data_IF_885878405489
#
_entry.id   IF_885878405489
#
_cell.length_a   1.000
_cell.length_b   1.000
_cell.length_c   1.000
_cell.angle_alpha   90.00
_cell.angle_beta   90.00
_cell.angle_gamma   90.00
#
_symmetry.space_group_name_H-M   'P 1'
#
loop_
_entity.id
_entity.type
_entity.pdbx_description
1 polymer ?
#
# COMPACT_ATOMS: atom_id res chain seq x y z
N UNK A 1 26.16 11.78 27.53
CA UNK A 1 25.39 13.10 27.86
C UNK A 1 24.32 12.71 26.55
N UNK A 2 23.20 12.97 26.99
CA UNK A 2 21.99 12.25 26.50
C UNK A 2 21.78 12.35 25.13
N UNK A 3 21.47 11.66 24.13
CA UNK A 3 21.04 11.70 22.67
C UNK A 3 19.77 11.39 23.05
N UNK A 4 18.94 12.34 23.07
CA UNK A 4 17.76 12.45 22.77
C UNK A 4 17.03 11.97 21.74
N UNK A 5 16.26 10.58 21.49
CA UNK A 5 15.45 10.00 20.38
C UNK A 5 14.91 10.87 19.65
N UNK A 6 15.27 10.94 18.01
CA UNK A 6 13.84 11.38 17.32
C UNK A 6 12.40 10.10 17.90
N UNK A 7 12.12 11.31 18.90
CA UNK A 7 10.14 10.60 18.97
C UNK A 7 9.97 11.47 18.06
N UNK A 8 9.00 10.55 16.78
CA UNK A 8 8.18 11.08 15.84
C UNK A 8 6.93 11.31 16.62
N UNK A 9 6.80 12.53 17.33
CA UNK A 9 6.01 13.00 17.82
C UNK A 9 4.65 13.25 17.03
N UNK A 10 4.05 12.09 16.62
CA UNK A 10 2.82 12.60 15.78
C UNK A 10 1.94 13.56 17.20
N UNK A 11 1.67 14.30 16.55
CA UNK A 11 0.87 15.53 17.67
C UNK A 11 -0.33 15.07 17.67
N UNK A 12 -0.64 14.18 18.93
CA UNK A 12 -1.66 13.71 19.36
C UNK A 12 -2.99 14.46 19.51
N UNK A 13 -4.59 14.42 18.61
CA UNK A 13 -5.51 15.53 18.57
C UNK A 13 -5.99 15.48 19.42
N UNK A 14 -6.36 16.06 20.13
CA UNK A 14 -7.43 15.80 21.25
C UNK A 14 -8.86 15.50 20.85
N UNK A 15 -9.64 14.88 21.66
CA UNK A 15 -10.94 14.20 21.92
C UNK A 15 -11.90 15.55 21.70
N UNK A 16 -11.60 16.52 21.78
CA UNK A 16 -12.14 18.11 22.27
C UNK A 16 -12.66 18.69 20.62
N UNK A 17 -10.87 18.78 19.49
CA UNK A 17 -10.61 18.86 18.62
C UNK A 17 -10.84 18.03 17.58
N UNK A 18 -11.28 17.08 17.91
CA UNK A 18 -11.76 15.86 17.14
C UNK A 18 -13.14 15.77 16.21
N UNK A 19 -13.81 16.27 18.00
CA UNK A 19 -15.62 16.61 17.56
C UNK A 19 -15.44 18.19 17.34
N UNK A 20 -14.79 19.05 16.85
CA UNK A 20 -15.00 20.33 16.49
C UNK A 20 -14.71 20.20 15.31
N UNK A 21 -13.94 19.07 14.66
CA UNK A 21 -13.30 19.09 13.21
C UNK A 21 -14.74 18.17 12.43
N UNK A 22 -15.32 17.11 13.55
CA UNK A 22 -16.72 16.52 12.51
C UNK A 22 -17.73 17.51 13.06
N UNK A 23 -18.08 18.68 13.50
CA UNK A 23 -18.91 19.74 13.94
C UNK A 23 -18.43 20.55 12.42
N UNK A 24 -17.48 20.83 12.32
CA UNK A 24 -17.02 21.35 11.46
C UNK A 24 -17.46 21.24 10.01
N UNK A 25 -17.14 19.84 9.50
CA UNK A 25 -17.88 19.54 8.26
C UNK A 25 -19.16 19.27 8.05
N UNK A 26 -19.54 18.88 9.05
CA UNK A 26 -21.24 18.21 9.60
C UNK A 26 -21.99 19.05 11.10
N UNK A 27 -22.27 20.04 10.71
CA UNK A 27 -22.76 20.63 11.91
C UNK A 27 -24.05 20.27 12.44
N UNK A 28 -25.07 19.35 11.67
CA UNK A 28 -26.15 19.06 12.02
C UNK A 28 -25.38 17.21 12.77
N UNK A 29 -24.13 16.49 13.00
CA UNK A 29 -24.01 15.62 13.67
C UNK A 29 -23.12 16.48 14.71
N UNK A 30 -23.58 15.32 16.39
CA UNK A 30 -22.88 15.42 17.33
C UNK A 30 -22.14 14.46 17.88
N UNK A 31 -20.90 14.39 18.00
CA UNK A 31 -19.66 12.96 18.32
C UNK A 31 -20.21 12.91 20.04
N UNK A 32 -20.57 11.77 20.09
CA UNK A 32 -20.48 10.76 21.43
C UNK A 32 -19.70 10.06 22.23
N UNK A 33 -19.06 9.51 21.38
CA UNK A 33 -17.87 8.60 21.71
C UNK A 33 -16.62 8.69 20.43
N UNK A 34 -15.34 8.93 21.08
CA UNK A 34 -14.09 8.93 20.51
C UNK A 34 -13.18 7.09 20.94
N UNK A 35 -12.94 6.92 19.73
CA UNK A 35 -12.11 5.38 19.96
C UNK A 35 -10.73 6.13 18.91
N UNK A 36 -10.08 5.63 19.74
CA UNK A 36 -8.57 5.65 19.10
C UNK A 36 -7.66 4.60 18.32
N UNK A 37 -7.94 4.82 16.95
CA UNK A 37 -7.25 3.21 16.32
C UNK A 37 -5.64 3.23 16.33
N UNK A 38 -5.06 3.07 16.90
CA UNK A 38 -3.62 3.21 17.23
C UNK A 38 -2.38 2.76 16.11
N UNK A 39 -3.50 2.00 14.64
CA UNK A 39 -2.68 1.97 14.07
C UNK A 39 -2.59 2.74 12.75
N UNK A 40 -1.12 2.54 12.27
CA UNK A 40 -0.56 3.76 11.47
C UNK A 40 0.04 4.85 11.42
N UNK A 41 0.48 6.05 10.60
CA UNK A 41 1.19 6.89 10.13
C UNK A 41 0.11 8.42 10.35
N UNK A 42 -0.84 8.06 10.51
CA UNK A 42 -2.07 8.85 10.38
C UNK A 42 -2.99 8.98 11.57
N UNK A 43 -3.49 10.09 11.80
CA UNK A 43 -4.32 10.20 12.96
C UNK A 43 -5.93 9.24 12.62
N UNK A 44 -6.68 8.51 12.85
CA UNK A 44 -7.42 7.30 12.49
C UNK A 44 -8.09 7.03 13.69
N UNK A 45 -9.69 8.12 14.12
CA UNK A 45 -10.72 7.27 15.14
C UNK A 45 -11.48 6.92 14.36
N UNK A 46 -12.75 6.02 15.36
CA UNK A 46 -13.52 6.01 15.20
C UNK A 46 -14.51 6.66 15.83
N UNK A 47 -15.66 6.89 15.53
CA UNK A 47 -16.27 7.95 16.49
C UNK A 47 -18.09 7.58 16.47
N UNK A 48 -18.75 7.59 17.56
CA UNK A 48 -20.20 7.62 17.43
C UNK A 48 -20.78 8.64 17.23
N UNK A 49 -21.63 8.88 16.53
CA UNK A 49 -22.06 9.85 16.33
C UNK A 49 -23.52 10.23 16.29
N UNK A 50 -24.40 10.85 17.02
CA UNK A 50 -25.71 11.17 16.69
C UNK A 50 -26.24 12.50 15.67
N UNK A 51 -26.73 11.66 14.71
CA UNK A 51 -27.57 12.63 13.16
C UNK A 51 -29.11 12.77 13.71
N UNK A 52 -29.11 13.53 12.44
CA UNK A 52 -30.92 13.65 12.51
C UNK A 52 -31.61 12.44 12.25
N UNK A 53 -30.78 11.54 12.04
CA UNK A 53 -31.66 10.33 11.15
C UNK A 53 -30.99 9.11 12.13
N UNK A 54 -30.42 8.94 13.21
CA UNK A 54 -30.21 8.83 14.07
C UNK A 54 -28.89 7.84 14.55
N UNK A 55 -28.06 7.46 15.40
CA UNK A 55 -26.88 6.81 15.68
C UNK A 55 -26.32 6.64 14.36
N UNK A 56 -24.55 6.35 14.42
CA UNK A 56 -24.29 6.01 13.55
C UNK A 56 -22.45 6.07 14.06
N UNK A 57 -21.83 5.25 13.84
CA UNK A 57 -20.25 5.11 13.37
C UNK A 57 -19.73 5.75 12.31
N UNK A 58 -18.36 6.02 12.60
CA UNK A 58 -18.12 7.00 11.31
C UNK A 58 -16.51 6.82 11.60
N UNK A 59 -15.32 6.89 10.64
CA UNK A 59 -14.19 7.22 10.91
C UNK A 59 -13.85 8.45 10.85
N UNK A 60 -13.06 9.35 11.33
CA UNK A 60 -12.13 10.22 11.12
C UNK A 60 -10.70 10.33 10.33
N UNK A 61 -10.24 10.37 9.64
CA UNK A 61 -8.58 10.01 9.57
C UNK A 61 -8.31 11.33 8.71
N UNK A 62 -6.73 12.40 10.21
CA UNK A 62 -6.56 12.97 9.44
C UNK A 62 -4.76 12.96 9.58
N UNK A 63 -4.32 13.88 8.54
CA UNK A 63 -2.89 13.89 8.36
C UNK A 63 -2.25 14.40 9.62
N UNK A 64 -1.25 13.37 10.21
CA UNK A 64 -0.44 13.91 11.04
C UNK A 64 1.21 13.48 11.14
N UNK A 65 1.55 12.95 9.46
CA UNK A 65 2.60 13.02 9.05
C UNK A 65 3.73 13.86 8.79
N UNK A 66 4.72 14.18 9.29
CA UNK A 66 5.72 14.84 8.95
C UNK A 66 6.94 14.83 7.47
N UNK A 67 6.14 13.39 6.80
CA UNK A 67 6.37 13.24 5.47
C UNK A 67 6.44 14.52 4.26
N UNK A 68 7.20 14.69 3.56
CA UNK A 68 6.85 15.98 2.61
C UNK A 68 5.87 15.55 1.74
N UNK A 69 5.12 14.14 1.40
CA UNK A 69 4.27 14.17 0.70
C UNK A 69 3.03 13.46 1.19
N UNK A 70 2.90 13.52 2.81
CA UNK A 70 2.10 12.81 3.59
C UNK A 70 0.77 13.82 3.02
N UNK A 71 0.42 14.79 3.11
CA UNK A 71 -0.20 15.94 2.69
C UNK A 71 -0.77 16.25 1.39
N UNK A 72 -0.12 15.58 0.65
CA UNK A 72 -0.82 15.24 -1.00
C UNK A 72 -1.34 14.34 -1.03
N UNK A 73 -0.67 12.89 -0.72
CA UNK A 73 -1.10 11.53 -1.09
C UNK A 73 -2.57 11.64 0.24
N UNK A 74 -2.95 12.12 1.30
CA UNK A 74 -3.88 12.62 2.37
C UNK A 74 -4.81 12.72 1.59
N UNK A 75 -4.45 13.83 0.54
CA UNK A 75 -5.61 14.92 -0.08
C UNK A 75 -6.16 13.58 -1.41
N UNK A 76 -4.99 13.11 -1.53
CA UNK A 76 -6.19 12.15 -2.46
C UNK A 76 -6.34 10.82 -2.42
N UNK A 77 -6.47 10.57 -1.28
CA UNK A 77 -7.32 9.31 -0.72
C UNK A 77 -8.59 9.70 -0.42
N UNK A 78 -9.17 10.30 0.12
CA UNK A 78 -11.13 10.78 -0.50
C UNK A 78 -11.19 11.56 -1.91
N UNK A 79 -10.64 11.55 -2.43
CA UNK A 79 -10.87 11.28 -4.04
C UNK A 79 -10.98 10.22 -5.08
N UNK A 80 -10.22 9.40 -4.62
CA UNK A 80 -9.65 8.25 -5.20
C UNK A 80 -10.79 7.21 -4.22
N UNK A 81 -11.02 7.39 -3.07
CA UNK A 81 -12.41 6.51 -2.29
C UNK A 81 -13.55 6.74 -3.09
N UNK A 82 -14.01 8.12 -3.36
CA UNK A 82 -14.97 8.85 -3.79
C UNK A 82 -14.92 8.23 -5.73
N UNK A 83 -14.01 8.43 -6.13
CA UNK A 83 -13.92 7.73 -7.59
C UNK A 83 -14.10 6.35 -8.20
N UNK A 84 -13.17 5.28 -6.75
CA UNK A 84 -13.80 3.82 -6.75
C UNK A 84 -15.20 3.56 -6.79
N UNK A 85 -15.99 4.59 -5.80
CA UNK A 85 -17.28 4.13 -5.43
C UNK A 85 -18.26 4.54 -6.53
N UNK A 86 -17.94 5.39 -7.62
CA UNK A 86 -18.86 6.18 -8.28
C UNK A 86 -18.52 4.92 -9.62
N UNK A 87 -17.31 4.35 -9.82
CA UNK A 87 -16.69 4.15 -10.96
C UNK A 87 -16.66 2.49 -11.15
N UNK A 88 -16.46 1.96 -10.16
CA UNK A 88 -15.84 0.71 -9.91
C UNK A 88 -17.29 -0.05 -8.80
N UNK A 89 -16.58 -1.72 -9.00
CA UNK A 89 -17.51 -2.55 -7.98
C UNK A 89 -16.27 -2.76 -6.84
N UNK A 90 -14.82 -2.14 -6.66
CA UNK A 90 -13.86 -2.03 -5.53
C UNK A 90 -14.92 -2.04 -4.24
N UNK A 91 -15.07 -2.60 -3.35
CA UNK A 91 -16.00 -2.49 -2.13
C UNK A 91 -14.78 -1.51 -1.46
N UNK A 92 -15.41 0.19 -0.89
CA UNK A 92 -14.38 1.03 -0.05
C UNK A 92 -15.46 1.63 0.62
N UNK A 93 -15.07 2.31 1.83
CA UNK A 93 -15.75 3.24 2.47
C UNK A 93 -16.10 4.21 1.88
N UNK A 94 -17.53 4.88 2.34
CA UNK A 94 -17.94 6.05 1.72
C UNK A 94 -17.50 7.27 2.61
N UNK A 95 -17.15 8.18 1.67
CA UNK A 95 -16.59 9.80 1.93
C UNK A 95 -17.55 10.30 2.27
N UNK A 96 -17.89 11.03 3.15
CA UNK A 96 -19.17 12.02 3.88
C UNK A 96 -18.52 13.46 3.24
N UNK A 97 -17.03 13.56 3.96
CA UNK A 97 -17.04 15.05 4.07
C UNK A 97 -15.71 15.12 3.77
N UNK A 98 -14.79 16.06 3.24
CA UNK A 98 -13.23 16.82 3.08
C UNK A 98 -12.99 18.12 3.48
N UNK A 99 -12.01 18.08 4.45
CA UNK A 99 -11.24 19.20 4.63
C UNK A 99 -10.04 19.47 4.21
N UNK A 100 -9.23 19.94 3.22
CA UNK A 100 -8.22 20.45 2.53
C UNK A 100 -7.24 21.11 3.42
N UNK A 101 -7.92 22.64 4.00
CA UNK A 101 -7.26 23.74 4.27
C UNK A 101 -7.97 24.10 5.39
N UNK A 102 -7.48 24.14 6.90
CA UNK A 102 -8.12 24.53 7.69
C UNK A 102 -7.05 25.50 8.96
N UNK A 103 -7.60 26.83 9.46
CA UNK A 103 -6.41 27.80 10.12
C UNK A 103 -6.13 26.89 11.46
N UNK A 104 -6.64 26.22 11.93
CA UNK A 104 -7.14 25.65 13.44
C UNK A 104 -6.75 24.58 13.34
N UNK A 105 -7.41 23.75 12.34
CA UNK A 105 -7.45 21.72 12.99
C UNK A 105 -6.18 21.29 12.02
N UNK A 106 -5.73 20.06 12.14
CA UNK A 106 -4.49 19.62 11.27
C UNK A 106 -5.38 18.81 9.88
N UNK A 107 -4.98 19.65 8.72
CA UNK A 107 -5.35 19.15 7.35
C UNK A 107 -4.15 18.71 6.68
N UNK A 108 -4.65 17.60 5.52
CA UNK A 108 -6.01 17.28 5.02
C UNK A 108 -6.72 16.79 6.11
N UNK A 109 -7.98 16.63 6.22
CA UNK A 109 -8.75 15.57 7.11
C UNK A 109 -9.84 15.15 5.95
N UNK A 110 -10.79 14.37 6.67
CA UNK A 110 -11.91 13.95 6.18
C UNK A 110 -13.03 12.65 6.92
N UNK A 111 -14.24 12.91 6.82
CA UNK A 111 -14.79 12.08 7.25
C UNK A 111 -15.44 10.92 6.16
N UNK A 112 -15.59 9.62 6.65
CA UNK A 112 -15.84 8.17 5.76
C UNK A 112 -16.71 6.63 6.63
N UNK A 113 -17.24 6.28 6.30
CA UNK A 113 -18.21 5.08 6.53
C UNK A 113 -17.17 4.45 7.59
N UNK A 114 -17.38 3.80 8.64
CA UNK A 114 -17.11 2.76 9.23
C UNK A 114 -18.05 1.63 8.69
N UNK A 115 -16.80 0.52 8.11
CA UNK A 115 -17.20 -0.42 7.82
C UNK A 115 -16.97 -1.84 9.00
N UNK A 116 -18.64 -2.65 8.63
CA UNK A 116 -18.79 -3.40 9.91
C UNK A 116 -17.06 -4.65 9.32
N UNK A 117 -16.56 -5.60 10.05
CA UNK A 117 -16.10 -6.57 9.86
C UNK A 117 -14.46 -6.29 10.91
N UNK A 118 -13.56 -7.56 10.51
CA UNK A 118 -12.50 -7.45 11.24
C UNK A 118 -11.67 -7.30 10.19
N UNK A 119 -10.54 -6.77 10.63
CA UNK A 119 -9.21 -6.75 9.89
C UNK A 119 -8.28 -8.01 10.36
N UNK A 120 -7.34 -8.20 9.21
CA UNK A 120 -6.79 -9.40 9.36
C UNK A 120 -5.33 -9.05 10.37
N UNK A 121 -4.92 -9.12 11.65
CA UNK A 121 -3.84 -9.10 11.84
C UNK A 121 -2.83 -9.64 10.75
N UNK A 122 -1.59 -9.48 10.21
CA UNK A 122 -0.50 -10.28 9.60
C UNK A 122 0.42 -11.57 9.81
N UNK A 123 0.38 -11.11 11.21
CA UNK A 123 1.30 -12.43 11.95
C UNK A 123 -0.08 -14.07 11.97
N UNK A 124 -1.32 -13.19 11.93
CA UNK A 124 -2.41 -14.29 11.84
C UNK A 124 -3.06 -14.78 10.77
N UNK A 125 -2.42 -13.99 9.54
CA UNK A 125 -2.89 -14.90 8.14
C UNK A 125 -2.56 -16.04 7.90
N UNK A 126 -1.08 -17.15 8.33
CA UNK A 126 -0.86 -18.51 8.58
C UNK A 126 -1.92 -19.04 8.82
N UNK A 127 -2.44 -18.76 10.13
CA UNK A 127 -3.42 -19.41 10.59
C UNK A 127 -4.63 -19.31 10.06
N UNK A 128 -5.24 -18.87 8.93
CA UNK A 128 -6.75 -18.68 8.63
C UNK A 128 -6.93 -20.03 8.25
N UNK A 129 -8.15 -20.61 7.67
CA UNK A 129 -8.55 -21.37 7.27
C UNK A 129 -8.26 -21.07 5.61
N UNK A 130 -8.17 -22.77 4.93
CA UNK A 130 -8.02 -22.59 3.77
C UNK A 130 -8.34 -21.70 2.57
N UNK A 131 -9.97 -22.00 2.94
CA UNK A 131 -11.10 -21.32 1.92
C UNK A 131 -11.18 -20.23 2.05
N UNK A 132 -10.98 -19.46 3.37
CA UNK A 132 -10.96 -18.14 4.05
C UNK A 132 -10.11 -17.74 3.36
N UNK A 133 -8.73 -17.89 3.52
CA UNK A 133 -7.48 -17.54 2.55
C UNK A 133 -7.81 -17.48 0.72
N UNK A 134 -8.35 -18.44 0.26
CA UNK A 134 -8.27 -18.67 -1.07
C UNK A 134 -9.68 -17.30 -1.06
N UNK A 135 -10.31 -17.14 -0.67
CA UNK A 135 -11.60 -16.33 -1.23
C UNK A 135 -10.86 -14.80 -1.20
N UNK A 136 -9.80 -14.80 -0.14
CA UNK A 136 -9.18 -13.45 0.08
C UNK A 136 -8.08 -13.25 -1.22
N UNK A 137 -7.56 -14.13 -1.85
CA UNK A 137 -6.62 -13.85 -2.54
C UNK A 137 -7.88 -14.04 -3.87
N UNK A 138 -8.62 -14.53 -4.40
CA UNK A 138 -9.82 -14.31 -5.48
C UNK A 138 -10.45 -12.82 -5.69
N UNK A 139 -11.15 -12.67 -4.23
CA UNK A 139 -11.27 -11.20 -4.39
C UNK A 139 -10.50 -10.38 -4.40
N UNK A 140 -9.35 -10.13 -4.14
CA UNK A 140 -7.86 -9.48 -4.37
C UNK A 140 -7.67 -9.25 -5.99
N UNK A 141 -7.50 -10.52 -6.43
CA UNK A 141 -7.28 -10.63 -8.33
C UNK A 141 -8.66 -9.37 -8.41
N UNK A 142 -10.26 -9.69 -8.00
CA UNK A 142 -11.37 -9.18 -8.36
C UNK A 142 -11.02 -7.53 -8.37
N UNK A 143 -10.81 -6.96 -7.33
CA UNK A 143 -10.57 -5.78 -6.59
C UNK A 143 -9.82 -5.06 -7.35
N UNK A 144 -8.45 -5.34 -7.91
CA UNK A 144 -7.43 -4.96 -8.26
C UNK A 144 -7.61 -4.97 -9.92
N UNK A 145 -8.35 -5.78 -10.57
CA UNK A 145 -8.65 -5.91 -11.93
C UNK A 145 -9.81 -4.86 -11.91
N UNK A 146 -11.19 -4.27 -11.21
CA UNK A 146 -11.39 -3.26 -11.24
C UNK A 146 -11.14 -1.91 -10.97
N UNK A 147 -10.31 -1.71 -10.48
CA UNK A 147 -8.97 -0.63 -9.82
C UNK A 147 -8.23 -0.33 -11.12
N UNK A 148 -8.04 -1.38 -11.94
CA UNK A 148 -7.09 -1.12 -12.89
C UNK A 148 -8.16 -1.02 -14.45
N UNK A 149 -9.78 -0.90 -14.32
CA UNK A 149 -10.33 -0.02 -15.29
C UNK A 149 -10.25 1.44 -15.35
N UNK A 150 -9.85 1.58 -14.23
CA UNK A 150 -9.73 3.30 -14.24
C UNK A 150 -8.84 4.07 -15.29
N UNK A 151 -8.09 3.43 -15.91
CA UNK A 151 -7.16 3.75 -16.37
C UNK A 151 -7.61 3.84 -18.06
N UNK A 152 -6.97 4.30 -19.02
CA UNK A 152 -5.17 4.63 -18.66
C UNK A 152 -4.89 5.97 -18.20
N UNK A 153 -3.65 5.78 -17.49
CA UNK A 153 -2.99 7.25 -16.70
C UNK A 153 -2.16 7.47 -18.33
N UNK A 154 -1.82 8.67 -18.57
CA UNK A 154 -0.33 9.00 -19.36
C UNK A 154 1.02 8.97 -18.72
N UNK A 155 1.17 9.04 -17.49
CA UNK A 155 2.64 8.75 -16.78
C UNK A 155 2.37 8.12 -15.52
N UNK A 156 3.50 7.71 -15.44
CA UNK A 156 4.40 6.81 -13.98
C UNK A 156 4.52 7.64 -13.43
N UNK A 157 4.03 7.46 -11.84
CA UNK A 157 4.80 8.27 -10.84
C UNK A 157 3.84 8.17 -9.43
N UNK A 158 4.10 8.99 -8.36
CA UNK A 158 3.05 8.50 -7.38
C UNK A 158 1.65 9.42 -7.43
N UNK A 159 0.39 8.84 -6.97
CA UNK A 159 -0.57 9.81 -7.27
C UNK A 159 -0.69 10.57 -6.23
N UNK A 160 -1.26 11.93 -6.19
CA UNK A 160 -1.20 12.58 -4.86
C UNK A 160 -2.21 13.59 -5.58
N UNK A 161 -3.04 14.57 -4.25
CA UNK A 161 -4.46 15.21 -4.44
C UNK A 161 -4.44 16.08 -4.81
N UNK A 162 -4.53 17.01 -6.06
CA UNK A 162 -4.31 18.55 -6.19
C UNK A 162 -5.00 19.06 -6.79
N UNK A 163 -5.48 20.56 -6.42
CA UNK A 163 -6.75 21.16 -7.05
C UNK A 163 -7.70 20.25 -7.24
N UNK A 164 -8.52 20.00 -5.89
CA UNK A 164 -9.52 18.25 -6.60
C UNK A 164 -9.65 17.50 -7.16
N UNK A 165 -8.56 17.50 -7.57
CA UNK A 165 -8.44 15.86 -8.38
C UNK A 165 -6.98 15.20 -8.05
N UNK A 166 -7.12 13.75 -8.51
CA UNK A 166 -5.53 12.72 -8.49
C UNK A 166 -4.93 13.28 -9.72
N UNK A 167 -3.89 13.48 -9.50
CA UNK A 167 -2.43 13.44 -10.58
C UNK A 167 -1.33 12.77 -9.90
N UNK A 168 -0.76 12.65 -10.98
CA UNK A 168 1.05 11.83 -10.78
C UNK A 168 1.80 13.13 -10.63
N UNK A 169 2.49 12.86 -9.34
CA UNK A 169 3.13 13.93 -9.13
C UNK A 169 4.45 13.95 -9.99
N UNK A 170 5.13 15.18 -10.49
CA UNK A 170 6.01 15.66 -10.93
C UNK A 170 6.95 16.80 -10.43
N UNK A 171 7.47 16.00 -9.44
CA UNK A 171 8.78 17.40 -9.31
C UNK A 171 9.57 16.85 -9.64
N UNK A 172 10.95 17.94 -9.17
CA UNK A 172 12.35 17.54 -9.47
C UNK A 172 13.18 16.12 -8.76
N UNK A 173 12.37 16.42 -7.40
CA UNK A 173 12.76 15.34 -6.47
C UNK A 173 12.11 14.37 -6.65
N UNK A 174 10.87 14.14 -7.38
CA UNK A 174 10.20 12.70 -7.67
C UNK A 174 9.09 13.20 -8.98
N UNK A 175 10.29 12.63 -10.06
CA UNK A 175 9.92 13.17 -11.48
C UNK A 175 8.87 12.28 -11.61
N UNK A 176 8.14 12.37 -12.56
CA UNK A 176 6.96 11.86 -13.60
C UNK A 176 7.48 10.82 -14.53
N UNK A 177 7.40 10.22 -15.50
CA UNK A 177 8.01 9.21 -16.43
C UNK A 177 6.75 8.41 -17.48
N UNK A 178 7.39 8.86 -19.22
CA UNK A 178 6.69 8.29 -19.87
C UNK A 178 6.60 7.01 -20.29
N UNK A 179 7.38 6.19 -19.75
CA UNK A 179 8.00 5.00 -19.71
C UNK A 179 7.89 3.90 -18.32
N UNK A 180 7.29 3.22 -18.08
CA UNK A 180 7.44 2.24 -16.77
C UNK A 180 8.94 1.92 -16.78
N UNK A 181 9.10 1.19 -17.47
CA UNK A 181 10.69 0.38 -17.44
C UNK A 181 12.09 1.31 -17.02
N UNK A 182 11.70 2.66 -17.71
CA UNK A 182 12.76 3.88 -17.25
C UNK A 182 12.58 3.92 -15.48
N UNK A 183 11.33 4.39 -15.47
CA UNK A 183 10.89 4.41 -13.51
C UNK A 183 11.07 3.33 -12.95
N UNK A 184 11.52 2.05 -13.18
CA UNK A 184 11.30 1.05 -12.80
C UNK A 184 12.95 0.83 -12.72
N UNK A 185 13.80 1.00 -13.72
CA UNK A 185 15.69 0.86 -13.30
C UNK A 185 15.93 1.95 -12.30
N UNK A 186 15.32 3.65 -12.69
CA UNK A 186 15.90 4.68 -11.95
C UNK A 186 15.30 4.48 -10.21
N UNK A 187 14.16 3.88 -10.32
CA UNK A 187 13.33 3.49 -8.58
C UNK A 187 14.10 2.57 -8.40
N UNK A 188 15.18 1.40 -8.69
CA UNK A 188 16.13 0.38 -8.62
C UNK A 188 17.18 0.64 -8.10
N UNK A 189 18.26 1.60 -8.76
CA UNK A 189 19.19 2.08 -8.49
C UNK A 189 19.33 3.01 -7.15
N UNK A 190 17.96 3.78 -6.70
CA UNK A 190 18.01 4.54 -5.71
C UNK A 190 17.91 3.20 -4.70
N UNK A 191 16.96 2.30 -4.51
CA UNK A 191 16.94 1.01 -3.81
C UNK A 191 18.21 0.84 -3.44
N UNK A 192 18.82 0.35 -4.66
CA UNK A 192 20.67 -0.23 -4.62
C UNK A 192 21.41 0.58 -3.96
N UNK A 193 21.31 2.13 -4.50
CA UNK A 193 22.05 2.65 -3.47
C UNK A 193 21.47 2.39 -2.04
N UNK A 194 20.38 3.16 -1.18
CA UNK A 194 20.28 2.46 -0.50
C UNK A 194 20.60 1.58 0.73
N UNK A 195 20.80 -0.11 -0.06
CA UNK A 195 21.26 -0.91 0.18
C UNK A 195 23.10 -1.02 0.56
N UNK A 196 23.70 -0.02 -0.05
CA UNK A 196 24.95 0.49 0.10
C UNK A 196 25.17 1.28 1.54
N UNK A 197 23.57 1.64 1.64
CA UNK A 197 23.84 3.46 3.25
C UNK A 197 24.07 4.34 2.31
N UNK A 198 23.40 4.77 1.29
CA UNK A 198 23.33 6.11 0.63
C UNK A 198 21.89 6.12 0.37
N UNK A 199 21.70 7.50 0.51
CA UNK A 199 20.21 7.99 0.25
C UNK A 199 19.14 7.30 1.20
N UNK A 200 17.95 7.18 0.65
CA UNK A 200 16.96 6.93 1.30
C UNK A 200 15.64 7.81 1.72
N UNK A 201 14.45 7.51 1.83
CA UNK A 201 13.47 8.51 2.61
C UNK A 201 13.90 8.85 4.32
N UNK A 202 14.43 8.15 4.55
CA UNK A 202 14.99 7.77 6.13
C UNK A 202 16.18 7.23 6.47
N UNK A 203 17.14 7.86 5.91
CA UNK A 203 18.48 7.23 6.14
C UNK A 203 19.01 7.15 7.79
N UNK A 204 18.70 7.63 8.39
CA UNK A 204 19.19 7.68 9.69
C UNK A 204 18.53 6.19 10.27
N UNK A 205 17.36 5.53 10.01
CA UNK A 205 16.37 4.61 10.06
C UNK A 205 16.65 3.22 9.27
N UNK A 206 17.32 3.29 8.41
CA UNK A 206 17.44 2.31 7.53
C UNK A 206 18.83 1.89 7.42
N UNK A 207 19.50 2.95 7.31
CA UNK A 207 20.72 2.49 7.15
C UNK A 207 21.36 0.92 7.60
N UNK A 208 22.02 -0.08 7.03
CA UNK A 208 22.28 -1.28 7.64
C UNK A 208 23.91 -1.83 6.25
N UNK A 209 24.08 -0.82 5.86
CA UNK A 209 25.07 -1.16 4.48
C UNK A 209 26.16 -1.99 4.19
N UNK A 210 26.16 -3.64 5.52
CA UNK A 210 26.89 -4.43 5.19
C UNK A 210 26.12 -5.42 5.21
N UNK A 211 25.10 -5.79 5.11
CA UNK A 211 23.93 -6.74 5.02
C UNK A 211 23.87 -6.94 4.04
N UNK A 212 23.51 -6.30 2.82
CA UNK A 212 23.38 -6.72 1.18
C UNK A 212 24.06 -6.56 0.06
N UNK A 213 25.24 -5.75 0.63
CA UNK A 213 26.24 -4.57 -0.23
C UNK A 213 26.73 -6.02 -1.52
N UNK A 214 27.18 -7.04 -0.72
CA UNK A 214 27.06 -8.09 -1.72
C UNK A 214 27.12 -8.66 -2.78
N UNK A 215 25.52 -8.34 -2.74
CA UNK A 215 24.42 -8.75 -3.39
C UNK A 215 24.40 -7.52 -5.16
N UNK A 216 24.15 -6.47 -4.61
CA UNK A 216 24.05 -5.08 -5.73
C UNK A 216 24.96 -5.42 -6.63
N UNK A 217 25.66 -5.73 -6.87
CA UNK A 217 26.49 -5.83 -7.95
C UNK A 217 26.02 -6.60 -9.02
N UNK A 218 25.57 -7.75 -7.99
CA UNK A 218 24.93 -8.68 -9.62
C UNK A 218 23.34 -8.43 -10.01
N UNK A 219 22.76 -8.07 -9.12
CA UNK A 219 21.46 -7.57 -9.06
C UNK A 219 21.34 -6.46 -9.54
N UNK A 220 22.15 -5.88 -9.86
CA UNK A 220 22.10 -4.15 -10.66
C UNK A 220 22.37 -4.57 -12.14
N UNK A 221 23.73 -5.90 -12.32
CA UNK A 221 23.82 -6.11 -13.82
C UNK A 221 22.49 -7.08 -14.44
N UNK A 222 21.77 -7.92 -13.39
CA UNK A 222 20.64 -8.46 -14.30
C UNK A 222 19.55 -7.30 -14.39
N UNK A 223 19.35 -6.78 -13.52
CA UNK A 223 18.22 -5.72 -14.00
C UNK A 223 18.63 -4.85 -15.05
N UNK A 224 19.71 -4.26 -15.00
CA UNK A 224 20.36 -3.68 -16.05
C UNK A 224 20.31 -4.11 -17.83
N UNK A 225 20.38 -5.91 -17.62
CA UNK A 225 20.68 -6.37 -18.76
C UNK A 225 18.36 -7.35 -18.92
N UNK A 226 18.47 -7.18 -18.24
CA UNK A 226 16.70 -7.87 -18.25
C UNK A 226 15.53 -6.74 -18.36
N UNK A 227 15.60 -5.86 -18.03
CA UNK A 227 14.44 -4.94 -17.89
C UNK A 227 14.36 -4.62 -19.41
N UNK A 228 15.12 -3.36 -20.08
CA UNK A 228 15.18 -3.12 -21.26
C UNK A 228 15.10 -4.58 -22.27
N UNK A 229 15.37 -5.73 -22.16
CA UNK A 229 14.57 -6.75 -22.80
C UNK A 229 13.21 -7.34 -22.95
N UNK A 230 12.17 -6.74 -21.89
CA UNK A 230 11.07 -6.97 -21.01
C UNK A 230 10.51 -6.53 -22.41
N UNK A 231 8.99 -7.21 -22.86
CA UNK A 231 8.01 -6.64 -23.42
C UNK A 231 7.28 -5.44 -22.98
N UNK A 232 7.38 -4.31 -23.74
CA UNK A 232 6.66 -3.05 -23.22
C UNK A 232 5.26 -3.91 -22.10
N UNK A 233 5.09 -3.17 -20.61
CA UNK A 233 3.69 -3.55 -20.19
C UNK A 233 2.37 -2.34 -20.76
N UNK A 234 1.13 -3.15 -20.16
CA UNK A 234 0.06 -2.35 -20.59
C UNK A 234 0.13 -0.96 -20.12
N UNK A 235 -0.67 -0.19 -20.51
CA UNK A 235 -0.63 1.37 -20.32
C UNK A 235 -0.79 1.65 -18.35
N UNK A 236 -0.39 2.80 -17.92
CA UNK A 236 -0.31 2.66 -17.03
C UNK A 236 -1.56 2.62 -16.44
N UNK A 237 -2.27 2.61 -15.09
CA UNK A 237 -3.35 3.00 -14.40
C UNK A 237 -3.51 3.32 -12.64
N UNK A 238 -4.07 3.15 -12.17
CA UNK A 238 -4.16 3.21 -10.88
C UNK A 238 -3.82 1.89 -10.08
N UNK A 239 -2.69 2.04 -8.72
CA UNK A 239 -2.06 1.14 -8.57
C UNK A 239 -2.03 1.37 -7.02
N UNK A 240 -2.74 0.16 -6.00
CA UNK A 240 -2.90 0.43 -4.32
C UNK A 240 -1.71 0.06 -3.84
N UNK A 241 -0.33 0.24 -3.64
CA UNK A 241 0.65 -0.07 -2.91
C UNK A 241 0.58 -0.73 -1.72
N UNK A 242 -0.42 -0.42 -0.99
CA UNK A 242 0.08 -1.52 0.08
C UNK A 242 -1.65 -2.25 0.63
N UNK A 243 -1.58 -2.83 -0.92
CA UNK A 243 -2.78 -4.15 -0.77
C UNK A 243 -2.80 -5.29 0.05
N UNK A 244 -2.65 -5.32 1.32
CA UNK A 244 -2.39 -6.50 2.34
C UNK A 244 -3.18 -6.64 3.51
N UNK A 245 -3.01 -7.55 4.42
CA UNK A 245 -4.40 -7.79 4.71
C UNK A 245 -5.31 -7.15 6.20
N UNK A 246 -4.19 -6.03 6.64
CA UNK A 246 -4.10 -5.06 7.60
C UNK A 246 -5.32 -4.02 7.09
N UNK A 247 -4.87 -3.84 5.73
CA UNK A 247 -6.27 -2.52 4.74
C UNK A 247 -7.45 -3.36 4.07
N UNK A 248 -7.20 -4.70 4.74
CA UNK A 248 -8.38 -5.23 4.11
C UNK A 248 -9.96 -5.84 5.48
N UNK A 249 -11.18 -5.05 5.52
CA UNK A 249 -12.07 -5.95 6.66
C UNK A 249 -12.81 -6.46 5.51
N UNK A 250 -13.00 -7.94 6.32
CA UNK A 250 -13.66 -9.37 5.90
C UNK A 250 -14.06 -9.92 6.69
N UNK A 251 -15.36 -10.82 6.04
CA UNK A 251 -16.21 -11.42 6.90
C UNK A 251 -15.01 -12.70 7.46
N UNK A 252 -14.71 -12.59 8.98
CA UNK A 252 -13.84 -13.76 9.42
C UNK A 252 -14.50 -15.51 8.94
N UNK A 253 -15.64 -15.56 8.75
CA UNK A 253 -15.85 -16.86 8.33
C UNK A 253 -15.70 -17.42 6.77
N UNK A 254 -15.49 -16.47 6.19
CA UNK A 254 -15.92 -16.90 4.45
C UNK A 254 -14.49 -15.95 3.89
N UNK A 255 -14.08 -15.07 4.38
CA UNK A 255 -12.89 -14.26 3.96
C UNK A 255 -13.14 -13.32 2.83
N UNK A 256 -14.78 -12.99 2.29
CA UNK A 256 -15.52 -12.43 2.11
C UNK A 256 -14.99 -10.83 2.37
N UNK A 257 -14.42 -9.94 1.54
CA UNK A 257 -13.74 -8.55 1.14
C UNK A 257 -15.23 -7.50 1.64
N UNK A 258 -15.35 -6.76 2.74
CA UNK A 258 -16.28 -5.42 2.37
C UNK A 258 -15.82 -4.20 2.74
N UNK A 259 -14.64 -4.21 2.45
CA UNK A 259 -13.77 -2.97 2.50
C UNK A 259 -12.40 -3.59 2.19
N UNK A 260 -11.82 -2.46 1.38
CA UNK A 260 -10.14 -2.25 1.06
C UNK A 260 -10.31 -0.68 1.25
N UNK A 261 -9.33 -0.18 2.41
CA UNK A 261 -8.81 0.66 3.07
C UNK A 261 -7.28 1.42 2.26
N UNK A 262 -7.08 2.40 3.31
CA UNK A 262 -5.48 2.90 2.88
C UNK A 262 -5.08 3.17 1.82
N UNK A 263 -6.27 4.34 1.27
CA UNK A 263 -5.89 4.56 -0.42
C UNK A 263 -4.98 5.56 -0.73
N UNK A 264 -4.11 6.16 0.42
CA UNK A 264 -3.09 7.37 0.96
C UNK A 264 -1.81 6.53 -0.40
N UNK A 265 -1.42 5.76 -0.13
CA UNK A 265 -0.18 5.25 -1.08
C UNK A 265 -0.65 4.51 -2.50
N UNK A 266 -1.09 5.68 -3.34
CA UNK A 266 -1.34 5.03 -4.49
C UNK A 266 -0.09 5.63 -5.62
N UNK A 267 -0.08 4.72 -6.53
CA UNK A 267 0.64 5.01 -8.05
C UNK A 267 -0.01 4.89 -9.47
N UNK A 268 0.55 5.73 -10.41
CA UNK A 268 0.58 5.29 -11.78
C UNK A 268 1.40 4.40 -12.13
N UNK A 269 1.04 2.84 -12.87
CA UNK A 269 2.00 2.12 -12.83
C UNK A 269 1.30 0.93 -13.82
N UNK A 270 1.77 -0.21 -14.47
CA UNK A 270 1.45 -1.12 -15.22
C UNK A 270 0.87 -1.86 -14.37
N UNK A 271 -0.46 -2.53 -14.65
CA UNK A 271 -1.05 -3.12 -13.76
C UNK A 271 -0.41 -5.01 -13.29
N UNK A 272 0.50 -4.94 -13.91
CA UNK A 272 1.31 -6.26 -13.56
C UNK A 272 2.18 -5.74 -12.47
N UNK A 273 2.55 -4.78 -12.05
CA UNK A 273 3.30 -4.18 -10.91
C UNK A 273 2.43 -4.32 -9.50
N UNK A 274 1.52 -4.29 -9.62
CA UNK A 274 0.47 -3.52 -8.86
C UNK A 274 0.39 -5.43 -7.96
N UNK A 275 -0.24 -5.97 -9.41
CA UNK A 275 -0.37 -7.20 -9.27
C UNK A 275 0.86 -7.87 -8.03
N UNK A 276 2.23 -7.92 -8.67
CA UNK A 276 3.45 -8.23 -8.43
C UNK A 276 3.40 -8.16 -6.57
N UNK A 277 3.32 -7.01 -6.16
CA UNK A 277 3.04 -6.14 -5.12
C UNK A 277 1.63 -6.44 -3.88
N UNK A 278 1.05 -7.17 -4.14
CA UNK A 278 -0.30 -7.17 -3.37
C UNK A 278 -0.25 -8.92 -3.13
N UNK A 279 0.57 -9.06 -4.40
CA UNK A 279 0.72 -10.91 -4.08
C UNK A 279 1.84 -11.14 -3.29
N UNK A 280 2.85 -10.36 -3.40
CA UNK A 280 3.71 -10.38 -2.32
C UNK A 280 3.60 -10.02 -0.66
N UNK A 281 2.48 -9.50 -0.69
CA UNK A 281 2.39 -8.69 0.98
C UNK A 281 1.34 -9.78 1.22
N UNK A 282 0.26 -10.50 0.38
CA UNK A 282 -0.34 -11.25 0.74
C UNK A 282 0.16 -12.31 0.97
N UNK A 283 0.80 -13.12 0.42
CA UNK A 283 1.67 -14.36 0.68
C UNK A 283 2.51 -14.16 1.65
N UNK A 284 2.93 -12.97 2.44
CA UNK A 284 3.89 -12.78 3.84
C UNK A 284 2.60 -12.94 4.76
N UNK A 285 3.72 -13.52 6.05
CA UNK A 285 5.08 -14.03 6.38
C UNK A 285 5.50 -15.08 5.93
N UNK A 286 4.77 -16.50 5.28
CA UNK A 286 4.52 -17.78 5.91
C UNK A 286 5.37 -17.95 4.17
N UNK A 287 4.53 -17.27 3.31
CA UNK A 287 4.62 -18.10 1.56
C UNK A 287 5.42 -17.44 0.37
N UNK A 288 5.98 -16.27 0.78
CA UNK A 288 6.55 -15.39 -0.18
C UNK A 288 8.06 -15.68 -0.25
N UNK A 289 8.35 -16.73 -0.46
CA UNK A 289 10.09 -17.14 0.19
C UNK A 289 10.82 -18.07 -1.52
N UNK A 290 9.45 -17.99 -2.64
CA UNK A 290 9.71 -18.90 -3.67
C UNK A 290 9.44 -17.46 -4.87
N UNK A 291 10.47 -17.03 -5.69
CA UNK A 291 9.85 -15.86 -6.46
C UNK A 291 9.23 -16.54 -8.06
N UNK A 292 9.40 -18.04 -8.07
CA UNK A 292 8.50 -19.03 -8.96
C UNK A 292 7.46 -19.61 -8.73
N UNK A 293 7.11 -19.64 -7.23
CA UNK A 293 6.70 -20.82 -6.73
C UNK A 293 4.85 -21.09 -7.49
N UNK A 294 4.91 -21.93 -8.48
CA UNK A 294 3.65 -22.49 -9.00
C UNK A 294 3.04 -23.48 -8.49
N UNK A 295 3.77 -24.14 -7.60
CA UNK A 295 3.30 -25.74 -7.07
C UNK A 295 2.81 -25.11 -5.12
N UNK A 296 2.23 -26.01 -4.73
CA UNK A 296 2.08 -25.74 -3.18
C UNK A 296 0.92 -24.78 -2.90
N UNK A 297 1.58 -24.10 -1.33
CA UNK A 297 -0.17 -23.40 -1.12
C UNK A 297 0.07 -22.39 -1.85
N UNK A 298 1.59 -21.68 -2.41
CA UNK A 298 1.92 -20.02 -2.92
C UNK A 298 1.33 -20.15 -4.30
N UNK A 299 1.52 -21.47 -5.00
CA UNK A 299 0.78 -21.56 -5.90
C UNK A 299 -0.58 -21.32 -6.19
N UNK A 300 -1.40 -22.27 -5.03
CA UNK A 300 -2.88 -21.89 -5.09
C UNK A 300 -3.12 -20.42 -4.71
N UNK A 301 -2.38 -20.04 -3.86
CA UNK A 301 -3.03 -18.88 -3.81
C UNK A 301 -2.88 -17.88 -5.09
N UNK A 302 -1.40 -17.48 -5.72
CA UNK A 302 -1.16 -17.21 -7.00
C UNK A 302 -2.41 -17.40 -7.61
N UNK A 303 -2.63 -18.56 -7.98
CA UNK A 303 -3.52 -18.97 -9.11
C UNK A 303 -5.24 -18.27 -8.53
N UNK A 304 -5.76 -18.37 -7.48
CA UNK A 304 -6.44 -17.44 -6.96
C UNK A 304 -6.91 -16.53 -7.26
N UNK A 305 -5.59 -15.75 -7.15
CA UNK A 305 -5.43 -14.05 -7.30
C UNK A 305 -5.62 -13.76 -8.91
N UNK A 306 -5.09 -14.38 -9.46
CA UNK A 306 -4.93 -14.68 -11.15
C UNK A 306 -6.28 -14.82 -12.09
N UNK A 307 -6.78 -15.72 -10.91
CA UNK A 307 -8.17 -16.10 -11.74
C UNK A 307 -9.68 -15.17 -11.53
N UNK A 308 -9.18 -14.34 -10.15
CA UNK A 308 -10.02 -13.69 -9.56
C UNK A 308 -9.87 -12.60 -11.12
N UNK A 309 -8.56 -12.21 -10.74
CA UNK A 309 -8.18 -11.34 -11.84
C UNK A 309 -8.98 -11.09 -13.12
N UNK A 310 -8.54 -12.35 -13.87
CA UNK A 310 -8.86 -12.73 -15.09
C UNK A 310 -10.51 -13.00 -15.04
N UNK A 311 -11.45 -13.01 -14.34
CA UNK A 311 -12.48 -13.60 -14.06
C UNK A 311 -13.23 -11.77 -14.28
N UNK A 312 -12.96 -10.19 -13.95
CA UNK A 312 -13.27 -9.34 -14.38
C UNK A 312 -12.47 -8.70 -15.55
N UNK A 313 -11.60 -8.76 -15.92
CA UNK A 313 -10.96 -8.41 -17.10
C UNK A 313 -10.96 -9.00 -18.46
N UNK A 314 -11.94 -8.97 -19.23
CA UNK A 314 -11.89 -9.65 -20.38
C UNK A 314 -10.75 -9.55 -21.60
N UNK A 315 -10.16 -10.75 -22.10
CA UNK A 315 -9.24 -10.63 -22.77
C UNK A 315 -7.46 -10.32 -22.07
N UNK A 316 -7.81 -10.39 -21.02
CA UNK A 316 -6.40 -10.57 -20.46
C UNK A 316 -6.56 -11.47 -19.88
N UNK A 317 -5.13 -12.01 -19.83
CA UNK A 317 -4.35 -13.24 -19.70
C UNK A 317 -2.71 -13.02 -19.04
N UNK A 318 -2.75 -13.91 -18.12
CA UNK A 318 -1.60 -14.14 -17.42
C UNK A 318 -0.29 -15.03 -18.50
N UNK A 319 -0.36 -14.79 -19.53
CA UNK A 319 0.57 -14.85 -20.67
C UNK A 319 1.70 -14.84 -20.37
N UNK A 320 3.08 -15.70 -20.95
CA UNK A 320 4.21 -15.97 -21.03
C UNK A 320 5.04 -14.16 -20.58
N UNK A 321 4.56 -13.80 -21.11
CA UNK A 321 5.27 -11.92 -21.03
C UNK A 321 4.51 -11.57 -19.95
N UNK A 322 3.56 -11.31 -19.61
CA UNK A 322 3.20 -11.07 -18.21
C UNK A 322 3.84 -11.94 -17.10
N UNK A 323 3.90 -12.56 -16.95
CA UNK A 323 4.64 -13.83 -16.17
C UNK A 323 6.57 -13.46 -15.56
N UNK A 324 7.08 -13.09 -17.17
CA UNK A 324 8.62 -12.65 -17.08
C UNK A 324 8.37 -11.10 -16.44
N UNK A 325 7.33 -10.07 -16.85
CA UNK A 325 7.11 -9.08 -16.52
C UNK A 325 7.64 -9.07 -14.73
N UNK A 326 5.75 -9.71 -14.27
CA UNK A 326 5.61 -10.33 -12.60
C UNK A 326 7.05 -10.53 -12.24
N UNK A 327 8.05 -11.40 -12.82
CA UNK A 327 8.87 -12.26 -12.09
C UNK A 327 9.98 -11.01 -11.49
N UNK A 328 10.23 -9.77 -12.80
CA UNK A 328 10.93 -8.72 -12.42
C UNK A 328 10.31 -7.85 -11.35
N UNK A 329 9.21 -7.70 -11.22
CA UNK A 329 8.51 -6.91 -10.23
C UNK A 329 8.37 -7.29 -9.10
N UNK A 330 8.43 -8.84 -8.63
CA UNK A 330 8.68 -9.09 -7.62
C UNK A 330 9.88 -8.81 -7.06
N UNK A 331 10.81 -9.13 -7.65
CA UNK A 331 12.57 -8.67 -7.51
C UNK A 331 12.46 -6.76 -6.80
N UNK A 332 11.98 -6.31 -7.37
CA UNK A 332 11.79 -4.79 -6.87
C UNK A 332 11.24 -4.41 -5.73
N UNK A 333 9.90 -5.29 -5.81
CA UNK A 333 9.36 -5.14 -4.28
C UNK A 333 10.04 -5.80 -3.55
N UNK A 334 11.27 -6.43 -3.32
CA UNK A 334 11.80 -7.49 -2.65
C UNK A 334 12.76 -6.68 -2.05
N UNK A 335 13.69 -5.88 -3.17
CA UNK A 335 14.69 -4.94 -2.70
C UNK A 335 14.34 -3.95 -1.88
N UNK A 336 13.38 -3.24 -2.18
CA UNK A 336 12.53 -2.32 -1.55
C UNK A 336 11.86 -2.95 0.20
N UNK A 337 11.44 -3.89 0.01
CA UNK A 337 11.62 -4.54 1.53
C UNK A 337 13.01 -5.10 2.34
N UNK A 338 14.36 -5.37 1.27
CA UNK A 338 15.39 -5.37 1.73
C UNK A 338 16.06 -3.78 2.41
N UNK A 339 15.72 -2.63 1.76
CA UNK A 339 16.29 -1.47 1.85
C UNK A 339 15.57 -0.75 3.58
N UNK A 340 14.48 -1.28 3.44
CA UNK A 340 13.19 -1.37 4.90
C UNK A 340 13.35 -2.09 5.79
N UNK A 341 14.23 -3.36 6.17
CA UNK A 341 14.22 -4.21 6.47
C UNK A 341 14.54 -3.30 8.32
N UNK A 342 15.72 -2.37 8.56
CA UNK A 342 15.71 -2.13 9.51
C UNK A 342 14.67 -1.12 10.03
N UNK A 343 13.74 -0.69 9.33
CA UNK A 343 13.10 0.30 9.77
C UNK A 343 11.60 -0.59 9.91
N UNK A 344 11.51 -1.81 9.52
CA UNK A 344 10.50 -2.31 9.88
C UNK A 344 10.62 -3.61 11.32
N UNK A 345 11.76 -3.48 11.37
CA UNK A 345 12.10 -4.11 13.29
C UNK A 345 12.41 -3.26 14.29
N UNK A 346 12.01 -1.98 13.90
CA UNK A 346 12.05 -0.79 14.99
C UNK A 346 10.32 -0.48 15.19
N UNK A 347 9.81 -0.68 14.17
CA UNK A 347 8.37 -0.89 14.08
C UNK A 347 7.35 -1.47 14.56
N UNK A 348 7.99 -2.83 14.16
CA UNK A 348 7.50 -4.28 14.94
C UNK A 348 7.93 -4.83 15.76
N UNK A 349 8.55 -4.86 16.87
CA UNK A 349 9.73 -5.29 17.81
C UNK A 349 9.23 -6.72 18.10
N UNK A 350 7.79 -7.30 17.30
CA UNK A 350 8.02 -8.79 17.07
C UNK A 350 8.42 -9.41 16.08
N UNK A 351 8.84 -8.42 15.30
CA UNK A 351 9.93 -9.39 13.97
C UNK A 351 11.16 -9.45 14.63
N UNK A 352 10.89 -10.39 15.92
CA UNK A 352 12.08 -10.90 16.77
C UNK A 352 13.45 -11.08 15.66
N UNK A 353 12.87 -11.91 14.65
CA UNK A 353 14.61 -12.25 13.83
C UNK A 353 14.88 -11.66 12.75
N UNK A 354 15.55 -10.48 12.69
CA UNK A 354 16.03 -9.62 11.79
C UNK A 354 17.01 -10.57 11.09
N UNK A 355 17.90 -11.45 11.37
CA UNK A 355 18.93 -12.26 10.73
C UNK A 355 18.14 -13.02 10.04
N UNK A 356 16.99 -13.59 10.43
CA UNK A 356 16.35 -14.81 9.58
C UNK A 356 15.57 -14.03 8.46
N UNK A 357 15.13 -13.07 8.60
CA UNK A 357 14.65 -12.48 7.67
C UNK A 357 15.21 -11.78 6.77
N UNK A 358 16.27 -10.83 6.83
CA UNK A 358 17.69 -10.81 5.85
C UNK A 358 18.29 -12.23 5.11
N UNK A 359 17.93 -13.06 5.86
CA UNK A 359 18.35 -14.63 5.27
C UNK A 359 17.48 -15.02 4.47
N UNK A 360 16.05 -14.96 4.89
CA UNK A 360 14.96 -14.44 3.46
C UNK A 360 15.11 -14.25 2.64
N UNK A 361 15.05 -12.69 2.59
CA UNK A 361 15.48 -11.74 1.38
C UNK A 361 16.41 -12.16 0.80
N UNK A 362 17.22 -12.92 1.31
CA UNK A 362 18.64 -12.81 0.40
C UNK A 362 18.73 -13.70 -0.38
N UNK A 363 17.83 -14.89 0.05
CA UNK A 363 17.95 -16.25 -0.67
C UNK A 363 16.67 -15.88 -1.80
N UNK A 364 15.61 -15.39 -1.33
CA UNK A 364 14.83 -14.80 -2.52
C UNK A 364 15.30 -14.34 -3.79
N UNK A 365 16.40 -12.95 -3.55
CA UNK A 365 16.70 -12.32 -4.29
C UNK A 365 18.32 -13.52 -5.18
N UNK A 366 18.87 -14.17 -4.29
CA UNK A 366 19.61 -15.17 -5.42
C UNK A 366 19.01 -16.14 -6.27
N UNK A 367 17.90 -16.31 -6.20
CA UNK A 367 17.15 -17.21 -7.42
C UNK A 367 16.97 -16.33 -8.59
N UNK A 368 17.18 -15.23 -8.62
CA UNK A 368 17.61 -14.09 -10.15
C UNK A 368 18.87 -14.26 -10.72
N UNK A 369 19.92 -14.44 -9.86
CA UNK A 369 20.75 -14.40 -9.79
C UNK A 369 22.13 -15.84 -10.54
#
# INVERSE_FOLDING_TARGET
MSSAGAEQSSTEISDEMLAEMVCHLRSSWTPVNIEHIVEGVNSTVAIDIDTPTGEQRIVLKASTSTHPLAEDRSRAEPRVLSLLQRKTAVPVPAVFDTCDDHETYPTPYFLMEYVDGETINHADAPNLPVDVRETIFREAGQNLAELHTLGPLDEVGDLVGKDNEVSVLDTPDSPSYDVFHEWLLDSYEETLNQLLGEGGYFPELTKDPNRFDDLVPEIRNYLRETVPNLLPPEPATYCHKDYRYGNLVVVPETGATRAVLDWANLMSAPPGFNLAIAESKLLKPDLNTDADASAGRAGELRRALWEGYESVRDGWAFDTATRDRIRVYRLAFRLDQMACLPLFSRIDPTLDDRDARAAEHRAFAEQYL
#
